data_IF_902660413268
#
_entry.id   IF_902660413268
#
_cell.length_a   1.000
_cell.length_b   1.000
_cell.length_c   1.000
_cell.angle_alpha   90.00
_cell.angle_beta   90.00
_cell.angle_gamma   90.00
#
_symmetry.space_group_name_H-M   'P 1'
#
loop_
_entity.id
_entity.type
_entity.pdbx_description
1 polymer ?
#
# COMPACT_ATOMS: atom_id res chain seq x y z
N UNK A 1 -18.42 11.40 30.72
CA UNK A 1 -18.06 12.36 29.69
C UNK A 1 -16.58 12.17 28.91
N UNK A 2 -15.67 12.16 30.23
CA UNK A 2 -14.47 12.07 28.81
C UNK A 2 -14.14 11.21 28.50
N UNK A 3 -14.52 10.21 27.87
CA UNK A 3 -13.81 8.97 27.49
C UNK A 3 -14.82 8.70 26.38
N UNK A 4 -15.85 9.50 26.13
CA UNK A 4 -16.71 9.51 25.41
C UNK A 4 -16.29 11.00 24.65
N UNK A 5 -15.98 12.03 24.59
CA UNK A 5 -15.22 13.11 24.08
C UNK A 5 -13.72 11.98 23.48
N UNK A 6 -12.75 11.77 24.26
CA UNK A 6 -11.59 11.46 23.69
C UNK A 6 -11.83 9.99 22.69
N UNK A 7 -12.98 9.42 22.19
CA UNK A 7 -13.34 8.53 21.17
C UNK A 7 -14.00 9.37 20.04
N UNK A 8 -14.40 10.49 20.26
CA UNK A 8 -15.03 11.13 19.13
C UNK A 8 -13.17 11.81 18.33
N UNK A 9 -12.51 12.33 19.15
CA UNK A 9 -11.53 13.14 18.69
C UNK A 9 -10.47 11.60 18.00
N UNK A 10 -10.85 10.22 18.67
CA UNK A 10 -9.87 9.03 18.00
C UNK A 10 -10.93 8.97 16.29
N UNK A 11 -11.92 8.48 17.07
CA UNK A 11 -12.75 8.72 15.47
C UNK A 11 -12.73 9.74 14.27
N UNK A 12 -12.27 11.29 14.54
CA UNK A 12 -11.83 12.11 13.78
C UNK A 12 -10.58 12.02 13.41
N UNK A 13 -9.60 11.09 13.44
CA UNK A 13 -8.37 10.68 13.39
C UNK A 13 -8.76 9.43 11.80
N UNK A 14 -10.01 9.44 11.59
CA UNK A 14 -10.37 8.51 10.03
C UNK A 14 -10.95 9.08 9.30
N UNK A 15 -10.22 9.43 7.97
CA UNK A 15 -10.61 10.00 7.15
C UNK A 15 -12.04 9.87 6.11
N UNK A 16 -13.07 10.87 6.32
CA UNK A 16 -14.04 10.12 6.13
C UNK A 16 -15.39 10.21 6.84
N UNK A 17 -14.80 10.22 8.41
CA UNK A 17 -15.66 9.91 9.71
C UNK A 17 -15.45 11.10 10.64
N UNK A 18 -14.28 12.11 9.96
CA UNK A 18 -13.63 13.42 10.62
C UNK A 18 -15.03 14.37 10.44
N UNK A 19 -15.95 14.51 9.12
CA UNK A 19 -16.74 15.31 9.23
C UNK A 19 -18.49 14.72 9.60
N UNK A 20 -18.51 13.55 9.84
CA UNK A 20 -19.87 13.20 9.98
C UNK A 20 -19.92 12.92 11.76
N UNK A 21 -20.46 13.79 12.49
CA UNK A 21 -20.67 13.32 13.97
C UNK A 21 -21.60 12.78 14.04
N UNK A 22 -23.07 12.58 13.42
CA UNK A 22 -24.10 11.84 13.43
C UNK A 22 -23.57 10.51 13.64
N UNK A 23 -22.61 9.86 12.74
CA UNK A 23 -22.41 8.70 12.52
C UNK A 23 -21.21 7.98 13.74
N UNK A 24 -20.45 9.12 13.74
CA UNK A 24 -19.21 8.97 14.93
C UNK A 24 -20.16 8.63 16.06
N UNK A 25 -21.17 9.66 16.54
CA UNK A 25 -22.36 8.85 18.12
C UNK A 25 -22.40 7.38 17.81
N UNK A 26 -23.07 7.08 17.20
CA UNK A 26 -23.69 5.84 16.65
C UNK A 26 -22.49 5.00 17.32
N UNK A 27 -21.46 5.25 16.13
CA UNK A 27 -20.14 3.68 16.46
C UNK A 27 -19.78 4.11 18.09
N UNK A 28 -19.77 5.18 18.54
CA UNK A 28 -19.55 5.24 20.28
C UNK A 28 -20.69 3.79 21.18
N UNK A 29 -21.55 4.49 20.80
CA UNK A 29 -22.59 3.70 21.53
C UNK A 29 -22.69 2.50 21.37
N UNK A 30 -22.77 1.74 19.72
CA UNK A 30 -22.15 0.64 19.55
C UNK A 30 -21.12 -0.22 20.14
N UNK A 31 -19.67 0.87 20.14
CA UNK A 31 -18.77 0.03 21.03
C UNK A 31 -18.76 0.10 22.78
N UNK A 32 -19.99 0.50 23.23
CA UNK A 32 -20.03 1.13 24.22
C UNK A 32 -21.30 -0.46 24.99
N UNK A 33 -22.11 -0.54 23.72
CA UNK A 33 -22.81 -1.41 24.22
C UNK A 33 -22.38 -3.07 23.89
N UNK A 34 -21.35 -3.26 22.96
CA UNK A 34 -20.95 -4.04 22.17
C UNK A 34 -19.11 -4.91 23.02
N UNK A 35 -18.59 -3.63 23.69
CA UNK A 35 -17.82 -3.50 24.30
C UNK A 35 -16.05 -4.12 23.77
N UNK A 36 -16.42 -3.97 22.19
CA UNK A 36 -15.59 -4.67 21.08
C UNK A 36 -15.39 -3.50 20.28
N UNK A 37 -14.26 -3.72 19.36
CA UNK A 37 -13.91 -2.57 18.54
C UNK A 37 -13.17 -3.82 17.34
N UNK A 38 -13.50 -3.77 15.96
CA UNK A 38 -13.43 -4.42 15.27
C UNK A 38 -12.64 -3.86 13.97
N UNK A 39 -11.72 -4.17 12.89
CA UNK A 39 -11.16 -3.90 11.74
C UNK A 39 -11.59 -4.71 10.85
N UNK A 40 -12.37 -4.92 9.88
CA UNK A 40 -11.73 -5.52 8.24
C UNK A 40 -10.88 -5.72 7.82
N UNK A 41 -10.06 -6.89 7.73
CA UNK A 41 -8.62 -6.48 7.11
C UNK A 41 -8.77 -7.63 5.51
N UNK A 42 -8.54 -7.44 5.10
CA UNK A 42 -8.62 -7.87 3.51
C UNK A 42 -7.29 -8.18 2.36
N UNK A 43 -6.17 -7.54 3.29
CA UNK A 43 -5.43 -7.59 2.35
C UNK A 43 -3.77 -7.56 3.20
N UNK A 44 -2.62 -6.80 3.10
CA UNK A 44 -2.02 -6.77 3.99
C UNK A 44 -1.82 -7.23 5.48
N UNK A 45 -3.28 -6.74 6.33
CA UNK A 45 -4.00 -7.05 7.46
C UNK A 45 -3.43 -8.01 7.94
N UNK A 46 -3.59 -8.75 6.93
CA UNK A 46 -4.01 -10.65 7.16
C UNK A 46 -2.82 -11.20 7.44
N UNK A 47 -1.73 -10.60 7.19
CA UNK A 47 -0.52 -11.55 6.92
C UNK A 47 0.75 -10.50 7.64
N UNK A 48 0.51 -9.35 8.13
CA UNK A 48 0.84 -8.29 8.86
C UNK A 48 0.07 -7.31 9.81
N UNK A 49 -0.71 -7.94 10.72
CA UNK A 49 -1.25 -6.88 11.73
C UNK A 49 -0.72 -5.62 12.33
N UNK A 50 -1.55 -5.00 12.52
CA UNK A 50 -1.07 -3.92 13.68
C UNK A 50 -1.03 -3.74 15.44
N UNK A 51 -0.83 -3.20 15.89
CA UNK A 51 -0.33 -3.65 16.92
C UNK A 51 -1.86 -3.47 18.03
N UNK A 52 -2.21 -4.17 19.19
CA UNK A 52 -3.29 -4.17 20.31
C UNK A 52 -4.35 -4.77 19.24
N UNK A 53 -4.20 -5.73 18.34
CA UNK A 53 -4.90 -6.59 18.30
C UNK A 53 -5.19 -8.00 19.38
N UNK A 54 -6.09 -8.08 20.00
CA UNK A 54 -6.31 -9.07 20.94
C UNK A 54 -6.77 -10.30 20.38
N UNK A 55 -7.52 -10.28 19.52
CA UNK A 55 -8.62 -11.38 18.90
C UNK A 55 -8.70 -11.58 17.11
N UNK A 56 -8.32 -12.40 16.82
CA UNK A 56 -8.79 -12.82 15.55
C UNK A 56 -9.64 -13.58 15.10
N UNK A 57 -10.34 -13.07 13.94
CA UNK A 57 -11.93 -13.83 13.59
C UNK A 57 -11.36 -14.22 11.84
N UNK A 58 -10.98 -15.54 11.30
CA UNK A 58 -11.00 -15.96 10.53
C UNK A 58 -11.89 -15.96 9.36
N UNK A 59 -11.99 -15.89 7.93
CA UNK A 59 -13.08 -16.06 6.67
C UNK A 59 -14.55 -15.21 7.22
N UNK A 60 -13.94 -14.40 7.36
CA UNK A 60 -15.16 -13.21 7.25
C UNK A 60 -15.37 -12.34 5.95
N UNK A 61 -16.50 -12.31 5.84
CA UNK A 61 -17.13 -12.04 4.78
C UNK A 61 -17.91 -10.08 4.70
N UNK A 62 -17.71 -9.23 3.71
CA UNK A 62 -17.88 -8.24 3.63
C UNK A 62 -18.30 -8.42 1.88
N UNK A 63 -19.98 -7.90 1.98
CA UNK A 63 -20.52 -8.32 1.16
C UNK A 63 -20.99 -7.12 0.13
N UNK A 64 -21.46 -6.69 -1.06
CA UNK A 64 -21.29 -5.73 -2.12
C UNK A 64 -20.02 -4.75 -2.08
N UNK A 65 -18.81 -5.56 -2.09
CA UNK A 65 -17.42 -4.98 -2.46
C UNK A 65 -16.55 -5.67 -3.11
N UNK A 66 -15.45 -4.78 -3.66
CA UNK A 66 -14.45 -5.94 -4.59
C UNK A 66 -12.80 -4.98 -4.23
N UNK A 67 -12.39 -5.90 -3.99
CA UNK A 67 -10.52 -5.12 -3.54
C UNK A 67 -9.83 -5.52 -5.60
N UNK A 68 -8.39 -4.84 -5.52
CA UNK A 68 -8.14 -5.16 -6.52
C UNK A 68 -6.60 -3.70 -6.34
N UNK A 69 -6.13 -3.85 -7.20
CA UNK A 69 -4.78 -2.98 -7.18
C UNK A 69 -5.46 -1.85 -7.68
N UNK A 70 -5.86 -1.46 -6.87
CA UNK A 70 -6.67 0.42 -7.27
C UNK A 70 -6.03 1.85 -7.13
N UNK A 71 -4.09 1.62 -6.09
CA UNK A 71 -4.30 2.59 -5.80
C UNK A 71 -2.59 2.94 -6.58
N UNK A 72 -2.12 4.32 -6.61
CA UNK A 72 -0.54 4.40 -6.55
C UNK A 72 -0.28 4.49 -5.45
N UNK A 73 1.22 3.80 -5.34
CA UNK A 73 1.82 3.95 -4.05
C UNK A 73 3.08 4.72 -4.21
N UNK A 74 4.04 5.07 -3.94
CA UNK A 74 5.18 6.25 -3.80
C UNK A 74 6.08 6.13 -2.55
N UNK A 75 5.42 5.10 -1.87
CA UNK A 75 5.92 5.53 -0.66
C UNK A 75 6.08 3.94 0.10
N UNK A 76 5.28 2.62 0.68
CA UNK A 76 5.60 1.23 0.71
C UNK A 76 5.37 0.64 -0.02
N UNK A 77 5.11 0.32 -1.00
CA UNK A 77 5.25 -0.29 -2.41
C UNK A 77 6.04 0.06 -3.71
N UNK A 78 6.08 1.80 -3.49
CA UNK A 78 6.97 1.80 -4.86
C UNK A 78 7.73 2.93 -4.34
N UNK A 79 8.84 3.97 -4.84
CA UNK A 79 9.32 5.48 -4.83
C UNK A 79 8.63 6.32 -6.39
N UNK A 80 8.92 7.14 -6.06
CA UNK A 80 8.05 8.65 -7.39
C UNK A 80 8.99 8.38 -8.55
N UNK A 81 10.24 7.01 -8.96
CA UNK A 81 10.41 7.02 -9.93
C UNK A 81 10.27 5.94 -10.46
N UNK A 82 9.73 5.25 -9.19
CA UNK A 82 9.08 3.41 -9.39
C UNK A 82 7.67 3.03 -8.71
N UNK A 83 6.70 4.00 -8.76
CA UNK A 83 5.62 3.94 -8.19
C UNK A 83 4.91 2.76 -8.38
N UNK A 84 4.39 2.12 -7.03
CA UNK A 84 3.81 0.61 -6.88
C UNK A 84 2.47 0.67 -7.15
N UNK A 85 1.51 -0.80 -7.14
CA UNK A 85 0.35 -0.46 -6.24
C UNK A 85 -0.39 -1.32 -5.46
N UNK A 86 -0.96 -0.58 -4.60
CA UNK A 86 -1.44 -1.18 -3.56
C UNK A 86 -3.37 -1.38 -4.17
N UNK A 87 -3.16 -2.42 -3.08
CA UNK A 87 -4.59 -2.94 -3.07
C UNK A 87 -5.93 -1.42 -2.38
N UNK A 88 -7.18 -2.05 -3.29
CA UNK A 88 -7.69 -1.14 -2.53
C UNK A 88 -9.50 -1.93 -2.64
N UNK A 89 -10.59 -1.34 -1.60
CA UNK A 89 -12.01 -1.54 -1.67
C UNK A 89 -12.75 -0.96 -1.81
N UNK A 90 -13.72 -1.55 -3.15
CA UNK A 90 -14.80 -0.05 -3.36
C UNK A 90 -16.11 -0.90 -3.67
N UNK A 91 -17.35 -0.05 -3.27
CA UNK A 91 -18.25 -0.95 -3.79
C UNK A 91 -18.47 -1.61 -5.07
N UNK A 92 -18.99 -2.98 -5.34
CA UNK A 92 -19.54 -3.53 -6.31
C UNK A 92 -21.00 -5.08 -6.06
N UNK A 93 -21.60 -4.55 -6.76
CA UNK A 93 -22.80 -5.14 -6.34
C UNK A 93 -22.71 -6.92 -7.24
N UNK A 94 -23.29 -7.45 -6.31
CA UNK A 94 -23.18 -9.07 -6.57
C UNK A 94 -21.71 -9.69 -6.16
N UNK A 95 -21.05 -8.79 -5.61
CA UNK A 95 -19.45 -9.20 -5.17
C UNK A 95 -19.54 -9.18 -3.89
N UNK A 96 -18.42 -10.35 -3.47
CA UNK A 96 -18.11 -10.47 -1.90
C UNK A 96 -16.18 -10.39 -1.81
N UNK A 97 -16.00 -10.07 -0.75
CA UNK A 97 -14.85 -10.04 0.24
C UNK A 97 -14.41 -10.76 0.91
N UNK A 98 -13.53 -11.66 0.59
CA UNK A 98 -12.86 -12.77 2.07
C UNK A 98 -11.85 -11.87 2.79
N UNK A 99 -12.48 -12.20 3.87
CA UNK A 99 -11.20 -11.20 5.24
C UNK A 99 -10.99 -11.81 6.81
N UNK A 100 -10.49 -11.13 7.66
CA UNK A 100 -10.22 -11.13 8.47
C UNK A 100 -10.80 -9.91 9.92
N UNK A 101 -11.32 -10.36 10.64
CA UNK A 101 -11.77 -9.36 11.61
C UNK A 101 -10.88 -9.03 12.86
N UNK A 102 -9.78 -8.25 12.92
CA UNK A 102 -9.02 -7.89 13.62
C UNK A 102 -9.45 -7.13 14.70
N UNK A 103 -9.94 -7.36 16.30
CA UNK A 103 -10.50 -7.36 16.82
C UNK A 103 -10.27 -6.94 18.46
N UNK A 104 -10.47 -6.18 19.29
CA UNK A 104 -9.96 -5.60 20.59
C UNK A 104 -10.84 -4.92 21.41
N UNK A 105 -11.00 -5.21 22.57
CA UNK A 105 -11.85 -4.76 23.92
C UNK A 105 -11.72 -3.17 23.90
N UNK A 106 -13.23 -2.69 24.68
CA UNK A 106 -13.40 -1.62 24.33
C UNK A 106 -12.41 -0.76 25.53
N UNK A 107 -11.15 -1.38 26.46
CA UNK A 107 -10.37 -0.52 27.27
C UNK A 107 -9.20 -0.12 26.59
N UNK A 108 -9.28 -1.14 24.93
CA UNK A 108 -7.92 -0.76 24.08
C UNK A 108 -8.30 0.00 22.82
N UNK A 109 -9.56 0.68 22.52
CA UNK A 109 -10.22 0.78 20.82
C UNK A 109 -9.60 2.26 20.48
N UNK A 110 -9.07 3.23 21.68
CA UNK A 110 -8.08 4.59 21.81
C UNK A 110 -7.05 3.78 20.94
N UNK A 111 -6.34 3.38 21.62
CA UNK A 111 -5.04 2.97 20.95
C UNK A 111 -4.99 2.26 19.96
N UNK A 112 -5.81 1.19 19.20
CA UNK A 112 -6.47 0.19 18.38
C UNK A 112 -6.49 0.71 17.19
N UNK A 113 -7.41 1.91 17.29
CA UNK A 113 -7.73 3.09 15.98
C UNK A 113 -6.13 3.96 15.65
N UNK A 114 -5.78 4.36 16.72
CA UNK A 114 -4.67 5.12 16.49
C UNK A 114 -3.35 4.06 15.90
N UNK A 115 -3.24 3.17 15.96
CA UNK A 115 -2.05 2.18 15.45
C UNK A 115 -2.52 1.66 13.98
N UNK A 116 -3.68 1.67 13.99
CA UNK A 116 -4.87 1.14 12.36
C UNK A 116 -4.30 2.45 12.03
N UNK A 117 -4.90 3.63 12.01
CA UNK A 117 -4.32 4.73 11.13
C UNK A 117 -2.99 5.06 10.81
N UNK A 118 -2.37 5.10 11.51
CA UNK A 118 -0.71 5.20 11.98
C UNK A 118 0.01 4.16 10.30
N UNK A 119 -0.72 2.89 10.75
CA UNK A 119 -0.57 1.38 9.72
C UNK A 119 -0.95 2.16 8.12
N UNK A 120 -1.81 2.43 8.37
CA UNK A 120 -2.75 2.88 6.89
C UNK A 120 -2.64 4.03 6.35
N UNK A 121 -1.92 4.76 6.90
CA UNK A 121 -2.03 6.41 6.34
C UNK A 121 -0.13 6.20 6.03
N UNK A 122 0.09 6.35 4.73
CA UNK A 122 1.51 6.07 4.19
C UNK A 122 1.85 7.15 4.23
N UNK A 123 3.43 7.58 4.90
CA UNK A 123 4.19 9.08 5.96
C UNK A 123 5.41 8.96 5.17
N UNK A 124 6.11 9.88 4.51
CA UNK A 124 7.31 9.37 3.76
C UNK A 124 8.58 10.17 5.28
N UNK A 125 9.43 10.30 4.52
CA UNK A 125 10.48 10.85 5.67
C UNK A 125 10.50 12.67 5.82
N UNK A 126 9.79 13.17 4.63
CA UNK A 126 9.49 14.50 4.64
C UNK A 126 8.01 15.26 5.28
N UNK A 127 6.92 13.96 5.87
CA UNK A 127 6.23 14.27 6.14
C UNK A 127 4.80 14.27 5.08
N UNK A 128 5.38 13.92 4.20
CA UNK A 128 4.43 14.06 2.60
C UNK A 128 3.22 12.77 2.91
N UNK A 129 2.04 12.86 3.36
CA UNK A 129 0.76 11.76 3.28
C UNK A 129 0.36 11.74 2.31
N UNK A 130 -0.21 10.48 2.19
CA UNK A 130 -0.65 9.99 0.94
C UNK A 130 -2.44 9.76 1.16
N UNK A 131 -3.04 10.01 0.69
CA UNK A 131 -4.98 10.55 1.01
C UNK A 131 -5.40 8.55 0.69
N UNK A 132 -4.68 7.52 0.37
CA UNK A 132 -4.86 6.60 -0.39
C UNK A 132 -6.45 5.97 -0.03
N UNK A 133 -6.83 6.25 1.58
CA UNK A 133 -8.18 5.69 1.65
C UNK A 133 -8.71 6.60 2.70
N UNK A 134 -9.65 6.22 2.58
CA UNK A 134 -11.14 6.73 3.18
C UNK A 134 -11.35 5.58 4.02
N UNK A 135 -12.39 6.26 5.19
CA UNK A 135 -12.61 5.16 6.15
C UNK A 135 -14.23 5.18 6.35
N UNK A 136 -14.45 3.76 6.79
CA UNK A 136 -16.10 3.47 6.92
C UNK A 136 -15.84 2.36 8.13
N UNK A 137 -17.06 2.30 8.73
CA UNK A 137 -17.95 1.22 9.57
C UNK A 137 -19.03 0.72 9.06
N UNK A 138 -18.51 -0.94 8.43
CA UNK A 138 -19.50 -1.82 7.40
C UNK A 138 -19.70 -3.16 8.28
N UNK A 139 -21.23 -3.51 8.00
CA UNK A 139 -21.53 -4.91 8.06
C UNK A 139 -20.54 -5.95 7.54
N UNK A 140 -20.28 -6.93 8.47
CA UNK A 140 -19.32 -8.01 8.12
C UNK A 140 -19.84 -9.32 8.33
N UNK A 141 -20.00 -10.53 8.21
CA UNK A 141 -20.52 -11.52 8.22
C UNK A 141 -19.68 -12.37 8.68
N UNK A 142 -20.16 -12.98 9.91
CA UNK A 142 -18.69 -13.97 10.70
C UNK A 142 -18.85 -15.43 9.84
N UNK A 143 -17.87 -16.24 10.08
CA UNK A 143 -18.20 -17.73 9.71
C UNK A 143 -19.13 -18.47 10.03
N UNK A 144 -19.63 -18.16 11.67
CA UNK A 144 -20.84 -18.96 11.64
C UNK A 144 -22.31 -18.34 11.98
N UNK A 145 -22.11 -17.32 10.61
CA UNK A 145 -23.43 -16.59 10.36
C UNK A 145 -23.99 -15.31 10.97
N UNK A 146 -23.24 -14.89 12.09
CA UNK A 146 -23.44 -13.57 12.55
C UNK A 146 -22.96 -12.57 11.97
N UNK A 147 -23.07 -11.44 12.47
CA UNK A 147 -22.70 -9.78 11.62
C UNK A 147 -22.16 -9.10 12.44
N UNK A 148 -21.13 -8.64 12.52
CA UNK A 148 -20.52 -7.52 13.33
C UNK A 148 -21.01 -6.57 12.62
N UNK A 149 -21.73 -5.64 12.83
CA UNK A 149 -22.41 -4.84 12.40
C UNK A 149 -21.74 -3.43 11.89
N UNK A 150 -20.88 -2.91 12.82
CA UNK A 150 -19.98 -2.19 12.48
C UNK A 150 -18.30 -2.44 12.88
N UNK A 151 -17.46 -2.78 11.46
CA UNK A 151 -16.17 -2.96 11.59
C UNK A 151 -15.55 -2.27 10.85
N UNK A 152 -14.71 -1.16 11.11
CA UNK A 152 -13.79 -0.38 10.90
C UNK A 152 -12.80 -0.76 9.68
N UNK A 153 -12.99 0.09 8.12
CA UNK A 153 -12.78 -0.50 6.90
C UNK A 153 -11.90 0.05 6.37
N UNK A 154 -11.06 0.01 5.58
CA UNK A 154 -10.59 0.86 4.37
C UNK A 154 -11.07 0.86 3.18
N UNK A 155 -11.48 1.68 2.93
CA UNK A 155 -12.21 2.19 1.56
C UNK A 155 -11.20 2.45 1.16
N UNK A 156 -10.57 2.14 -0.74
CA UNK A 156 -10.09 2.95 -1.70
C UNK A 156 -10.46 4.56 -1.55
N UNK A 157 -9.76 5.88 -1.28
CA UNK A 157 -9.92 7.42 -1.71
C UNK A 157 -10.52 7.12 -3.10
N UNK A 158 -11.46 7.44 -3.67
CA UNK A 158 -11.65 7.57 -5.35
C UNK A 158 -11.26 9.02 -5.66
N UNK A 159 -11.27 9.92 -4.68
CA UNK A 159 -11.06 11.36 -5.03
C UNK A 159 -9.73 11.73 -4.84
N UNK A 160 -8.84 10.80 -4.42
CA UNK A 160 -7.41 10.96 -4.41
C UNK A 160 -6.61 10.92 -5.45
N UNK A 161 -5.52 12.34 -5.72
CA UNK A 161 -4.50 11.82 -7.19
C UNK A 161 -4.11 10.51 -7.40
N UNK A 162 -4.24 9.30 -6.23
CA UNK A 162 -3.34 8.07 -6.15
C UNK A 162 -4.44 7.29 -6.29
N UNK A 163 -5.78 7.23 -6.76
CA UNK A 163 -6.90 6.83 -7.29
C UNK A 163 -6.44 6.53 -9.02
N UNK A 164 -6.58 4.87 -8.90
CA UNK A 164 -6.02 4.94 -10.52
C UNK A 164 -8.12 4.40 -11.17
N UNK A 165 -8.81 5.14 -11.60
CA UNK A 165 -9.84 5.58 -12.14
C UNK A 165 -9.78 4.70 -13.13
N UNK A 166 -8.99 4.09 -14.22
CA UNK A 166 -8.93 3.13 -15.71
C UNK A 166 -8.57 1.49 -14.80
N UNK A 167 -9.18 1.20 -15.79
CA UNK A 167 -8.74 -0.42 -15.35
C UNK A 167 -7.44 -0.82 -16.12
N UNK A 168 -6.57 -1.40 -15.22
CA UNK A 168 -5.40 -1.51 -16.02
C UNK A 168 -5.54 -2.95 -16.31
N UNK A 169 -5.16 -3.54 -17.28
CA UNK A 169 -4.70 -4.70 -17.80
C UNK A 169 -3.86 -6.05 -16.63
N UNK A 170 -3.84 -6.81 -16.66
CA UNK A 170 -3.06 -7.67 -16.06
C UNK A 170 -1.43 -7.45 -16.38
N UNK A 171 -1.16 -7.45 -17.35
CA UNK A 171 -0.23 -7.47 -18.16
C UNK A 171 0.36 -5.48 -17.24
N UNK A 172 -0.03 -4.52 -17.87
CA UNK A 172 0.68 -3.49 -17.66
C UNK A 172 0.51 -3.51 -15.28
N UNK A 173 -0.56 -4.44 -14.61
CA UNK A 173 -0.69 -4.18 -13.42
C UNK A 173 0.72 -5.10 -13.30
N UNK A 174 1.34 -6.40 -13.68
CA UNK A 174 2.31 -7.17 -13.52
C UNK A 174 3.58 -6.66 -13.93
N UNK A 175 3.85 -5.34 -15.33
CA UNK A 175 5.31 -4.65 -15.55
C UNK A 175 5.64 -4.15 -14.23
N UNK A 176 4.18 -3.14 -13.76
CA UNK A 176 4.70 -2.17 -12.49
C UNK A 176 4.89 -3.20 -11.17
N UNK A 177 3.99 -3.98 -10.89
CA UNK A 177 4.30 -5.08 -9.48
C UNK A 177 5.86 -5.53 -9.39
N UNK A 178 6.20 -5.96 -10.62
CA UNK A 178 7.45 -7.00 -11.13
C UNK A 178 8.72 -6.14 -10.66
N UNK A 179 8.63 -4.73 -10.69
CA UNK A 179 9.74 -4.22 -10.75
C UNK A 179 9.71 -2.78 -9.61
N UNK A 180 8.63 -2.76 -8.94
CA UNK A 180 8.39 -1.59 -8.24
C UNK A 180 8.66 -2.24 -6.95
N UNK A 181 9.00 -0.97 -6.05
CA UNK A 181 9.96 -1.24 -4.48
C UNK A 181 9.38 0.15 -3.89
N UNK A 182 8.96 -0.31 -2.23
CA UNK A 182 9.10 0.82 -1.19
C UNK A 182 9.92 0.59 -0.08
N UNK A 183 9.63 1.64 0.97
CA UNK A 183 9.91 1.85 2.79
C UNK A 183 9.58 -0.04 2.87
N UNK A 184 8.28 -0.70 2.53
CA UNK A 184 7.83 -2.25 2.62
C UNK A 184 7.88 -2.85 2.30
N UNK A 185 9.24 -3.25 1.49
CA UNK A 185 9.67 -3.92 0.71
C UNK A 185 9.23 -4.16 -1.11
N UNK A 186 9.40 -5.02 -2.13
CA UNK A 186 9.18 -4.45 -3.03
C UNK A 186 7.76 -4.97 -3.28
N UNK A 187 6.83 -4.54 -4.18
CA UNK A 187 5.57 -4.64 -4.84
C UNK A 187 5.41 -6.17 -5.20
N UNK A 188 5.77 -6.83 -5.60
CA UNK A 188 6.13 -8.23 -5.96
C UNK A 188 5.90 -9.15 -4.95
N UNK A 189 6.52 -8.80 -3.70
CA UNK A 189 6.81 -9.12 -2.49
C UNK A 189 5.09 -9.53 -1.70
N UNK A 190 4.73 -7.87 -1.58
CA UNK A 190 3.49 -7.43 -1.35
C UNK A 190 1.95 -8.66 -1.94
N UNK A 191 2.45 -8.91 -3.21
CA UNK A 191 1.27 -9.56 -3.75
C UNK A 191 1.30 -11.12 -3.56
N UNK A 192 3.09 -11.63 -3.56
CA UNK A 192 3.09 -12.88 -3.01
C UNK A 192 2.68 -13.04 -1.92
N UNK A 193 2.86 -12.55 -0.55
CA UNK A 193 2.35 -12.64 0.77
C UNK A 193 1.09 -12.46 0.64
N UNK A 194 0.38 -11.57 0.23
CA UNK A 194 -1.22 -11.96 0.20
C UNK A 194 -1.77 -12.99 -0.58
N UNK A 195 -1.34 -13.12 -1.57
CA UNK A 195 -1.78 -14.06 -2.39
C UNK A 195 -1.47 -15.93 -1.36
N UNK A 196 -0.64 -15.60 -0.79
CA UNK A 196 -0.45 -16.57 -0.13
C UNK A 196 -1.18 -16.76 1.29
N UNK A 197 -1.43 -16.00 1.83
CA UNK A 197 -2.21 -15.60 3.26
C UNK A 197 -3.67 -16.36 2.46
N UNK A 198 -4.26 -15.47 1.54
CA UNK A 198 -5.58 -16.24 0.75
C UNK A 198 -5.42 -17.45 1.14
N UNK A 199 -4.56 -18.72 0.29
CA UNK A 199 -4.31 -19.30 0.33
C UNK A 199 -4.16 -20.44 1.15
N UNK A 200 -3.27 -20.03 2.20
CA UNK A 200 -3.40 -20.63 3.60
C UNK A 200 -4.67 -20.80 4.45
N UNK A 201 -5.38 -19.48 4.36
CA UNK A 201 -6.54 -19.25 5.37
C UNK A 201 -7.72 -19.62 4.20
N UNK A 202 -7.46 -20.11 3.03
CA UNK A 202 -8.68 -20.75 2.02
C UNK A 202 -9.74 -19.17 2.34
N UNK A 203 -9.25 -18.14 1.86
CA UNK A 203 -10.37 -16.79 1.29
C UNK A 203 -10.49 -16.75 -0.10
N UNK A 204 -11.39 -17.27 0.00
CA UNK A 204 -11.52 -17.49 -1.82
C UNK A 204 -12.63 -16.47 -2.33
N UNK A 205 -12.40 -15.09 -2.53
CA UNK A 205 -13.00 -14.60 -2.96
C UNK A 205 -13.38 -13.64 -4.46
N UNK A 206 -13.87 -12.87 -5.05
CA UNK A 206 -14.27 -12.63 -6.52
C UNK A 206 -12.98 -12.24 -7.41
N UNK A 207 -12.35 -11.33 -6.54
CA UNK A 207 -10.71 -11.12 -7.35
C UNK A 207 -9.64 -12.64 -7.05
N UNK A 208 -9.94 -13.60 -6.37
CA UNK A 208 -9.04 -14.66 -6.26
C UNK A 208 -8.22 -14.94 -7.49
N UNK A 209 -9.21 -15.42 -8.56
CA UNK A 209 -8.73 -15.39 -9.92
C UNK A 209 -7.73 -14.91 -10.31
N UNK A 210 -8.38 -13.75 -10.41
CA UNK A 210 -7.54 -12.95 -11.21
C UNK A 210 -6.30 -12.44 -10.54
N UNK A 211 -5.82 -12.36 -9.29
CA UNK A 211 -4.60 -12.42 -8.29
C UNK A 211 -4.21 -13.48 -8.74
N UNK A 212 -4.26 -14.18 -8.61
CA UNK A 212 -4.11 -15.95 -9.49
C UNK A 212 -2.97 -15.47 -10.63
N UNK A 213 -3.97 -15.41 -11.77
CA UNK A 213 -3.38 -14.75 -12.73
C UNK A 213 -2.16 -13.57 -12.67
N UNK A 214 -2.70 -12.69 -12.07
CA UNK A 214 -1.58 -11.46 -11.80
C UNK A 214 -0.31 -11.89 -11.26
N UNK A 215 -0.53 -12.55 -10.49
CA UNK A 215 0.99 -13.24 -9.81
C UNK A 215 1.80 -14.19 -10.93
N UNK A 216 1.31 -15.20 -11.44
CA UNK A 216 2.02 -15.66 -13.03
C UNK A 216 2.94 -14.73 -13.59
N UNK A 217 2.03 -13.50 -13.82
CA UNK A 217 2.34 -12.82 -15.61
C UNK A 217 3.19 -11.91 -13.98
N UNK A 218 3.43 -11.57 -12.64
CA UNK A 218 4.47 -10.83 -12.72
C UNK A 218 5.31 -11.61 -12.74
N UNK A 219 5.59 -12.60 -11.64
CA UNK A 219 6.81 -13.51 -11.70
C UNK A 219 7.57 -13.96 -13.21
N UNK A 220 6.69 -13.41 -14.21
CA UNK A 220 7.19 -13.97 -15.42
C UNK A 220 8.00 -12.43 -16.09
N UNK A 221 7.23 -11.38 -15.57
CA UNK A 221 7.95 -10.49 -15.70
C UNK A 221 9.51 -10.26 -14.65
N UNK A 222 9.20 -10.58 -13.51
CA UNK A 222 10.68 -10.70 -12.54
C UNK A 222 11.30 -11.00 -12.80
N UNK A 223 11.42 -12.26 -13.73
CA UNK A 223 12.58 -13.34 -14.40
C UNK A 223 12.90 -12.45 -15.42
N UNK A 224 12.34 -11.82 -16.18
CA UNK A 224 13.32 -11.16 -17.50
C UNK A 224 13.76 -9.99 -17.35
N UNK A 225 13.54 -9.41 -15.80
CA UNK A 225 14.41 -8.22 -15.19
C UNK A 225 15.95 -8.47 -15.16
N UNK A 226 16.97 -7.85 -15.90
CA UNK A 226 18.50 -7.88 -15.97
C UNK A 226 18.37 -8.03 -14.38
N UNK A 227 19.39 -8.89 -14.42
CA UNK A 227 20.04 -10.26 -13.44
C UNK A 227 20.12 -9.29 -12.00
N UNK A 228 20.82 -8.28 -12.23
CA UNK A 228 21.30 -7.29 -10.84
C UNK A 228 20.32 -6.88 -10.68
N UNK A 229 19.04 -6.13 -11.20
CA UNK A 229 17.99 -5.47 -10.58
C UNK A 229 17.39 -6.80 -10.02
N UNK A 230 16.80 -8.01 -10.48
CA UNK A 230 16.27 -9.15 -10.17
C UNK A 230 16.90 -9.13 -8.55
N UNK A 231 17.91 -9.77 -8.47
CA UNK A 231 18.98 -9.78 -7.01
C UNK A 231 18.80 -8.64 -6.46
N UNK A 232 19.14 -7.97 -6.46
CA UNK A 232 18.64 -6.83 -5.62
C UNK A 232 17.22 -6.57 -5.04
N UNK A 233 16.36 -6.87 -5.73
CA UNK A 233 14.71 -6.87 -5.29
C UNK A 233 14.55 -8.07 -4.48
N UNK A 234 15.16 -9.11 -4.85
CA UNK A 234 14.88 -10.57 -4.07
C UNK A 234 15.65 -10.28 -2.58
N UNK A 235 16.73 -9.58 -2.50
CA UNK A 235 17.44 -9.45 -1.69
C UNK A 235 16.89 -8.40 -0.72
N UNK A 236 16.41 -7.17 -0.59
CA UNK A 236 15.43 -6.20 -0.44
C UNK A 236 13.80 -7.51 0.25
N UNK A 237 13.47 -8.20 -0.51
CA UNK A 237 12.70 -8.81 -0.01
C UNK A 237 12.82 -9.43 1.54
N UNK A 238 14.49 -10.26 1.42
CA UNK A 238 15.18 -10.56 2.57
C UNK A 238 15.08 -10.16 4.17
N UNK A 239 15.08 -8.41 3.72
CA UNK A 239 15.32 -7.53 4.73
C UNK A 239 14.32 -7.54 5.51
N UNK A 240 14.31 -7.48 7.59
CA UNK A 240 13.86 -7.89 7.77
C UNK A 240 12.65 -6.24 8.55
N UNK A 241 13.63 -5.76 8.90
CA UNK A 241 13.25 -4.14 9.41
C UNK A 241 13.36 -2.82 8.18
N UNK A 242 12.00 -1.77 8.28
CA UNK A 242 11.96 -1.00 7.83
C UNK A 242 13.46 0.05 7.09
N UNK A 243 14.21 0.07 8.40
CA UNK A 243 15.29 0.97 8.31
C UNK A 243 16.34 0.13 7.24
N UNK A 244 16.92 -1.31 7.35
CA UNK A 244 17.66 -1.76 6.33
C UNK A 244 17.00 -1.45 4.81
N UNK A 245 15.62 -1.77 4.91
CA UNK A 245 15.12 -1.25 3.61
C UNK A 245 15.25 0.08 3.62
N UNK A 246 15.13 0.83 3.98
CA UNK A 246 15.22 2.65 3.95
C UNK A 246 16.90 2.86 3.70
N UNK A 247 18.24 1.99 4.25
CA UNK A 247 19.30 2.13 3.54
C UNK A 247 19.64 1.39 2.51
N UNK A 248 19.35 0.25 2.28
CA UNK A 248 19.25 -0.34 0.87
C UNK A 248 18.60 0.59 -0.37
N UNK A 249 17.73 1.28 -0.41
CA UNK A 249 17.47 2.00 -1.28
C UNK A 249 17.94 3.11 -1.46
N UNK A 250 18.50 3.76 -0.36
CA UNK A 250 19.02 5.02 -0.44
C UNK A 250 20.71 4.61 -1.05
N UNK A 251 21.49 3.59 -0.73
CA UNK A 251 22.36 2.98 -1.69
C UNK A 251 22.29 2.47 -2.93
N UNK A 252 20.83 2.30 -3.46
CA UNK A 252 21.03 1.77 -4.98
C UNK A 252 20.70 3.48 -5.40
N UNK A 253 20.24 4.07 -5.22
CA UNK A 253 19.33 5.55 -5.48
C UNK A 253 20.92 6.42 -5.59
N UNK A 254 21.68 6.01 -5.01
CA UNK A 254 23.45 6.61 -5.06
C UNK A 254 24.29 6.10 -5.97
N UNK A 255 23.66 4.83 -5.99
CA UNK A 255 25.07 3.97 -7.11
C UNK A 255 24.49 4.78 -8.34
N UNK A 256 23.18 4.63 -8.58
CA UNK A 256 22.32 4.89 -9.81
C UNK A 256 22.83 6.21 -10.50
N UNK A 257 22.81 7.16 -9.32
CA UNK A 257 22.95 8.94 -9.59
C UNK A 257 24.40 8.82 -9.82
N UNK A 258 25.70 8.31 -9.12
CA UNK A 258 27.22 8.01 -9.06
C UNK A 258 27.38 7.37 -10.85
N UNK A 259 26.48 6.41 -11.55
CA UNK A 259 26.67 5.73 -12.58
C UNK A 259 26.18 6.79 -14.06
N UNK A 260 25.09 7.58 -13.63
CA UNK A 260 24.48 9.07 -14.54
C UNK A 260 25.49 9.69 -14.76
N UNK A 261 26.15 10.09 -13.44
CA UNK A 261 27.09 10.98 -13.30
C UNK A 261 28.59 10.62 -14.49
N UNK A 262 28.81 9.79 -14.31
CA UNK A 262 29.87 8.88 -15.05
C UNK A 262 29.53 8.74 -16.60
N UNK A 263 28.14 8.77 -16.64
CA UNK A 263 28.36 8.40 -18.47
C UNK A 263 28.06 9.86 -18.93
N UNK A 264 27.78 10.65 -18.18
CA UNK A 264 27.38 12.32 -18.59
C UNK A 264 28.93 12.97 -18.93
N UNK A 265 29.82 12.61 -17.72
CA UNK A 265 30.79 13.28 -17.87
C UNK A 265 32.25 12.30 -18.78
N UNK A 266 31.89 11.19 -18.98
CA UNK A 266 32.51 10.35 -20.05
C UNK A 266 32.24 10.59 -21.84
N UNK A 267 31.08 11.31 -21.99
CA UNK A 267 29.90 11.77 -22.80
C UNK A 267 30.87 13.14 -22.94
N UNK A 268 30.77 14.02 -21.83
CA UNK A 268 31.34 15.10 -22.01
C UNK A 268 33.32 15.20 -22.30
N UNK A 269 33.39 14.30 -21.77
CA UNK A 269 35.38 14.18 -22.35
C UNK A 269 35.71 13.25 -23.26
N UNK A 270 34.23 12.53 -24.27
CA UNK A 270 34.39 12.10 -25.40
C UNK A 270 33.88 13.11 -26.80
N UNK A 271 33.69 14.67 -25.94
CA UNK A 271 33.33 15.23 -27.08
C UNK A 271 35.00 16.38 -27.31
N UNK A 272 35.50 16.14 -28.49
CA UNK A 272 37.09 16.33 -28.50
C UNK A 272 36.98 17.91 -28.66
N UNK A 273 37.86 18.71 -28.08
CA UNK A 273 37.92 19.92 -28.56
C UNK A 273 38.39 20.49 -29.84
N UNK A 274 36.89 20.92 -30.39
CA UNK A 274 36.85 21.75 -31.69
C UNK A 274 38.23 22.68 -31.95
N UNK A 275 39.05 22.37 -32.51
CA UNK A 275 40.30 23.19 -33.22
C UNK A 275 39.36 24.86 -33.24
N UNK A 276 40.78 25.40 -32.28
CA UNK A 276 40.49 26.72 -32.07
C UNK A 276 41.18 27.19 -33.31
N UNK A 277 40.79 28.61 -34.55
CA UNK A 277 41.26 29.01 -35.37
C UNK A 277 42.58 29.78 -34.57
N UNK A 278 43.49 29.47 -35.44
CA UNK A 278 44.69 30.34 -35.45
C UNK A 278 44.37 31.76 -36.54
N UNK A 279 43.77 32.63 -35.57
CA UNK A 279 44.41 34.24 -36.42
C UNK A 279 45.60 34.71 -36.38
N UNK A 280 45.78 34.21 -37.79
CA UNK A 280 47.67 35.54 -38.25
C UNK A 280 47.50 35.95 -39.49
N UNK A 281 47.66 36.84 -39.75
CA UNK A 281 47.92 37.86 -40.34
C UNK A 281 47.53 37.81 -42.26
N UNK A 282 46.98 38.83 -42.68
CA UNK A 282 47.73 39.45 -43.74
C UNK A 282 47.34 41.33 -43.95
N UNK A 283 48.65 41.51 -43.69
CA UNK A 283 48.92 42.98 -43.90
C UNK A 283 49.40 42.63 -45.50
N UNK A 284 48.60 43.79 -46.43
CA UNK A 284 49.54 44.39 -47.41
C UNK A 284 48.38 45.52 -48.57
N UNK A 285 48.44 46.84 -47.88
CA UNK A 285 48.21 48.12 -48.90
C UNK A 285 49.02 48.80 -48.10
#
# INVERSE_FOLDING_TARGET
MEQKSTMDEALKLLHGLNNDPIKRAKVIEYLQIKKTIAVFAYASLIWNPFEHVEQIIPNCSLIGYTKGFLCQDFIYRGTTECTGLTMGLKPCENSYVKGYLLMSGIHQSIPFIEAFVKRETPIDINGCKMDIYTYDFLPVLMPDGNTIEWALTCLVNCHSQFYISRTLSIEEQAQIIARSYGINGSNFQYLHNTLYACRKFSLLDTFTKEMKQLYGTALLYRHRLVEQERQWLDTLDKLSTKDERQLAIKSRKTKRIGIKSRKLLNRMCSVAPTTIPTYHRMLSA
#
